data_IF_008877416525
#
_entry.id   IF_008877416525
#
_cell.length_a   1.000
_cell.length_b   1.000
_cell.length_c   1.000
_cell.angle_alpha   90.00
_cell.angle_beta   90.00
_cell.angle_gamma   90.00
#
_symmetry.space_group_name_H-M   'P 1'
#
loop_
_entity.id
_entity.type
_entity.pdbx_description
1 polymer ?
#
# COMPACT_ATOMS: atom_id res chain seq x y z
N UNK A 1 38.61 2.44 10.06
CA UNK A 1 38.45 2.52 11.97
C UNK A 1 36.99 3.03 12.35
N UNK A 2 36.73 3.55 11.48
CA UNK A 2 35.43 4.30 11.92
C UNK A 2 34.21 3.35 11.84
N UNK A 3 34.48 2.47 11.07
CA UNK A 3 33.68 1.58 10.34
C UNK A 3 33.81 -0.14 12.20
N UNK A 4 34.54 0.57 12.72
CA UNK A 4 34.73 -1.02 13.29
C UNK A 4 34.40 -1.02 14.41
N UNK A 5 34.50 0.87 15.22
CA UNK A 5 33.93 1.18 16.20
C UNK A 5 32.20 1.25 16.29
N UNK A 6 31.61 1.78 15.19
CA UNK A 6 30.03 1.31 14.98
C UNK A 6 29.79 0.39 15.31
N UNK A 7 30.21 -0.80 15.53
CA UNK A 7 29.95 -2.15 15.47
C UNK A 7 29.52 -2.22 16.77
N UNK A 8 29.62 -1.33 18.15
CA UNK A 8 30.33 -1.62 19.55
C UNK A 8 28.79 -0.75 19.70
N UNK A 9 28.21 0.25 19.46
CA UNK A 9 27.03 1.44 19.87
C UNK A 9 25.62 0.38 20.08
N UNK A 10 25.20 0.61 20.92
CA UNK A 10 24.09 -0.08 21.98
C UNK A 10 23.08 0.36 20.99
N UNK A 11 23.17 1.60 19.66
CA UNK A 11 22.18 2.45 19.17
C UNK A 11 21.52 1.53 18.68
N UNK A 12 21.97 -0.06 17.94
CA UNK A 12 21.56 -0.68 16.51
C UNK A 12 20.83 -1.72 17.49
N UNK A 13 20.43 -1.73 18.76
CA UNK A 13 20.43 -2.64 19.57
C UNK A 13 18.63 -2.23 20.33
N UNK A 14 18.92 -0.72 20.64
CA UNK A 14 18.09 0.38 20.96
C UNK A 14 16.59 0.55 19.36
N UNK A 15 16.84 0.21 18.38
CA UNK A 15 15.93 0.31 16.75
C UNK A 15 15.46 -0.87 16.62
N UNK A 16 16.65 -1.85 16.70
CA UNK A 16 16.46 -2.99 16.01
C UNK A 16 16.23 -4.31 16.90
N UNK A 17 16.35 -4.46 17.89
CA UNK A 17 16.16 -6.21 18.92
C UNK A 17 16.94 -6.90 18.28
N UNK A 18 17.86 -7.72 18.17
CA UNK A 18 18.38 -8.81 17.32
C UNK A 18 17.72 -9.69 17.84
N UNK A 19 17.04 -10.28 16.51
CA UNK A 19 15.84 -11.17 16.19
C UNK A 19 16.89 -12.42 16.14
N UNK A 20 17.31 -13.65 17.01
CA UNK A 20 17.90 -14.22 17.20
C UNK A 20 18.08 -15.00 15.34
N UNK A 21 19.67 -15.77 15.30
CA UNK A 21 19.43 -16.51 14.11
C UNK A 21 18.60 -17.60 14.04
N UNK A 22 18.45 -18.05 15.00
CA UNK A 22 17.46 -19.43 15.27
C UNK A 22 16.62 -19.98 14.31
N UNK A 23 15.66 -18.77 13.39
CA UNK A 23 14.49 -18.84 12.55
C UNK A 23 14.62 -19.75 11.77
N UNK A 24 16.42 -19.93 10.76
CA UNK A 24 16.18 -20.20 9.45
C UNK A 24 16.47 -22.12 9.67
N UNK A 25 16.72 -22.53 11.34
CA UNK A 25 17.17 -24.00 11.12
C UNK A 25 15.82 -24.51 11.47
N UNK A 26 14.88 -24.00 12.36
CA UNK A 26 13.37 -24.87 12.83
C UNK A 26 12.30 -24.77 11.83
N UNK A 27 12.87 -24.37 10.50
CA UNK A 27 11.83 -24.99 9.50
C UNK A 27 11.54 -26.19 8.67
N UNK A 28 12.25 -27.12 9.25
CA UNK A 28 12.09 -28.80 9.39
C UNK A 28 10.55 -29.67 8.79
N UNK A 29 10.76 -29.63 7.86
CA UNK A 29 9.88 -30.47 7.48
C UNK A 29 8.53 -31.52 8.42
N UNK A 30 7.92 -30.67 9.01
CA UNK A 30 6.66 -31.17 9.57
C UNK A 30 5.27 -30.44 9.04
N UNK A 31 4.86 -31.36 8.34
CA UNK A 31 3.18 -30.98 7.74
C UNK A 31 2.88 -29.89 8.99
N UNK A 32 2.80 -28.72 8.45
CA UNK A 32 2.42 -27.50 9.60
C UNK A 32 0.75 -27.79 9.71
N UNK A 33 0.45 -28.14 10.60
CA UNK A 33 -1.47 -27.88 11.23
C UNK A 33 -1.60 -26.50 10.89
N UNK A 34 -2.95 -26.56 10.19
CA UNK A 34 -3.69 -25.44 10.15
C UNK A 34 -3.72 -23.92 11.23
N UNK A 35 -3.36 -24.13 12.22
CA UNK A 35 -2.99 -23.00 12.80
C UNK A 35 -1.71 -22.94 13.17
N UNK A 36 -0.53 -23.79 13.09
CA UNK A 36 0.61 -23.37 12.71
C UNK A 36 0.64 -22.12 11.35
N UNK A 37 -0.07 -23.01 10.46
CA UNK A 37 0.27 -21.95 9.13
C UNK A 37 -0.64 -20.33 9.22
N UNK A 38 -1.97 -20.21 10.58
CA UNK A 38 -2.48 -19.29 11.01
C UNK A 38 -1.09 -18.31 11.72
N UNK A 39 -0.34 -18.77 12.68
CA UNK A 39 0.46 -18.42 13.32
C UNK A 39 1.40 -17.62 12.61
N UNK A 40 2.00 -18.10 11.51
CA UNK A 40 2.93 -17.74 10.29
C UNK A 40 2.46 -16.32 9.72
N UNK A 41 1.21 -16.76 9.16
CA UNK A 41 0.54 -15.54 8.49
C UNK A 41 0.54 -14.35 9.35
N UNK A 42 -0.45 -14.36 10.87
CA UNK A 42 -0.08 -13.38 11.63
C UNK A 42 1.29 -12.82 12.10
N UNK A 43 2.22 -13.44 11.98
CA UNK A 43 3.44 -13.22 12.76
C UNK A 43 3.98 -12.30 11.42
N UNK A 44 3.75 -12.71 10.38
CA UNK A 44 3.92 -11.94 9.04
C UNK A 44 3.38 -10.39 8.82
N UNK A 45 1.86 -10.42 8.76
CA UNK A 45 1.09 -9.69 8.90
C UNK A 45 0.92 -8.31 9.73
N UNK A 46 1.05 -8.87 11.37
CA UNK A 46 1.62 -7.56 11.82
C UNK A 46 2.15 -6.51 12.12
N UNK A 47 3.55 -6.35 11.82
CA UNK A 47 4.35 -5.67 11.53
C UNK A 47 4.11 -4.75 10.51
N UNK A 48 4.11 -5.73 9.22
CA UNK A 48 3.11 -5.10 8.13
C UNK A 48 1.58 -3.72 8.15
N UNK A 49 0.47 -4.97 9.08
CA UNK A 49 -0.52 -3.85 9.55
C UNK A 49 0.24 -2.65 10.46
N UNK A 50 1.04 -2.72 11.04
CA UNK A 50 1.60 -1.25 12.06
C UNK A 50 2.43 -0.60 11.02
N UNK A 51 2.58 -0.47 9.70
CA UNK A 51 2.96 0.07 8.81
C UNK A 51 2.46 0.53 8.23
N UNK A 52 1.29 -0.13 7.81
CA UNK A 52 0.09 0.38 7.00
C UNK A 52 -0.98 1.15 7.72
N UNK A 53 -0.58 1.39 8.87
CA UNK A 53 -1.22 2.03 9.92
C UNK A 53 -0.30 3.62 9.98
N UNK A 54 0.68 3.63 10.27
CA UNK A 54 1.94 4.39 10.56
C UNK A 54 1.86 5.72 8.80
N UNK A 55 1.81 4.77 8.22
CA UNK A 55 1.73 5.53 6.42
C UNK A 55 0.27 6.44 6.59
N UNK A 56 -1.00 5.66 7.07
CA UNK A 56 -2.26 6.27 7.63
C UNK A 56 -1.62 7.51 8.36
N UNK A 57 -1.30 7.38 9.44
CA UNK A 57 -1.23 8.55 10.51
C UNK A 57 -0.38 9.45 10.27
N UNK A 58 0.37 9.78 9.07
CA UNK A 58 1.26 10.50 8.17
C UNK A 58 0.60 10.85 7.27
N UNK A 59 -0.15 10.44 6.77
CA UNK A 59 -1.40 11.36 5.78
C UNK A 59 -2.34 12.33 6.54
N UNK A 60 -2.60 11.37 7.59
CA UNK A 60 -3.98 12.16 8.50
C UNK A 60 -2.80 13.66 8.95
N UNK A 61 -1.58 13.02 9.77
CA UNK A 61 -1.22 14.44 10.59
C UNK A 61 -0.66 15.49 9.49
N UNK A 62 -0.55 15.08 8.02
CA UNK A 62 -0.13 16.37 6.94
C UNK A 62 -1.58 16.93 6.75
N UNK A 63 -2.52 16.13 6.82
CA UNK A 63 -3.96 16.89 6.59
C UNK A 63 -4.53 18.05 7.49
N UNK A 64 -3.91 17.21 8.85
CA UNK A 64 -4.44 18.04 10.32
C UNK A 64 -3.80 19.50 10.32
N UNK A 65 -2.69 18.70 10.00
CA UNK A 65 -1.15 20.13 10.11
C UNK A 65 -1.54 21.46 9.10
N UNK A 66 -1.89 20.99 8.00
CA UNK A 66 -2.66 21.76 6.83
C UNK A 66 -3.34 22.50 7.04
N UNK A 67 -4.48 21.78 7.72
CA UNK A 67 -5.68 22.49 7.92
C UNK A 67 -5.35 23.72 8.81
N UNK A 68 -4.56 23.72 9.80
CA UNK A 68 -3.99 24.85 10.83
C UNK A 68 -3.78 25.74 10.33
N UNK A 69 -3.17 25.99 8.66
CA UNK A 69 -2.73 27.04 8.26
C UNK A 69 -3.73 27.72 6.98
N UNK A 70 -4.74 27.10 7.05
CA UNK A 70 -6.20 27.74 6.38
C UNK A 70 -6.46 26.55 5.09
N UNK A 71 -7.59 27.04 4.80
CA UNK A 71 -8.30 26.21 4.28
C UNK A 71 -7.60 25.96 2.22
N UNK A 72 -7.01 26.84 1.93
CA UNK A 72 -6.04 27.20 1.07
C UNK A 72 -5.34 25.97 0.73
N UNK A 73 -4.57 26.17 2.28
CA UNK A 73 -3.02 25.40 1.82
C UNK A 73 -3.70 23.67 2.66
N UNK A 74 -5.09 23.44 3.27
CA UNK A 74 -5.38 21.99 3.21
C UNK A 74 -5.99 21.45 1.87
N UNK A 75 -6.49 22.65 0.94
CA UNK A 75 -6.80 22.19 -0.24
C UNK A 75 -5.75 21.73 -1.23
N UNK A 76 -4.80 22.86 -1.16
CA UNK A 76 -3.13 22.61 -1.88
C UNK A 76 -2.52 21.28 -1.61
N UNK A 77 -2.42 21.08 -0.77
CA UNK A 77 -1.68 19.49 0.34
C UNK A 77 -2.86 17.87 -0.02
N UNK A 78 -4.18 18.54 -0.39
CA UNK A 78 -5.27 17.40 -0.72
C UNK A 78 -5.15 17.30 -2.51
N UNK A 79 -4.96 18.55 -3.10
CA UNK A 79 -4.80 18.31 -4.66
C UNK A 79 -3.24 17.93 -4.77
N UNK A 80 -2.94 18.65 -4.33
CA UNK A 80 -0.93 17.91 -4.52
C UNK A 80 -0.87 16.43 -4.36
N UNK A 81 -1.39 15.94 -2.57
CA UNK A 81 -0.95 14.41 -2.71
C UNK A 81 -2.22 13.66 -3.68
N UNK A 82 -3.01 14.14 -3.97
CA UNK A 82 -3.60 13.05 -5.62
C UNK A 82 -2.42 13.15 -6.48
N UNK A 83 -2.12 14.23 -7.40
CA UNK A 83 -1.08 14.05 -8.05
C UNK A 83 0.40 13.04 -7.72
N UNK A 84 0.76 13.19 -6.25
CA UNK A 84 1.55 12.32 -5.82
C UNK A 84 1.08 10.99 -5.67
N UNK A 85 0.12 10.84 -5.23
CA UNK A 85 -0.32 9.22 -4.95
C UNK A 85 -0.77 8.74 -6.39
N UNK A 86 -0.95 9.30 -7.83
CA UNK A 86 -0.78 8.78 -8.74
C UNK A 86 0.61 8.49 -9.13
N UNK A 87 1.51 8.93 -9.17
CA UNK A 87 2.73 9.04 -9.46
C UNK A 87 3.45 8.00 -8.62
N UNK A 88 3.38 7.73 -7.48
CA UNK A 88 3.54 6.65 -6.20
C UNK A 88 2.78 5.19 -6.30
N UNK A 89 1.56 5.14 -6.68
CA UNK A 89 1.32 4.06 -7.08
C UNK A 89 1.47 3.26 -8.13
N UNK A 90 2.01 3.89 -9.47
CA UNK A 90 2.29 3.52 -10.38
C UNK A 90 3.87 2.45 -10.17
N UNK A 91 4.51 3.16 -9.09
CA UNK A 91 6.19 2.84 -8.68
C UNK A 91 6.02 1.83 -7.76
N UNK A 92 5.08 1.64 -6.94
CA UNK A 92 4.37 0.61 -5.73
C UNK A 92 4.39 -0.36 -6.34
N UNK A 93 3.34 -0.57 -7.07
CA UNK A 93 2.85 -1.42 -8.03
C UNK A 93 3.87 -2.55 -8.92
N UNK A 94 4.44 -1.46 -9.54
CA UNK A 94 5.72 -2.30 -10.70
C UNK A 94 6.76 -2.98 -9.30
N UNK A 95 7.12 -2.40 -8.65
CA UNK A 95 8.22 -2.65 -7.61
C UNK A 95 7.54 -3.50 -6.39
N UNK A 96 6.68 -3.47 -6.38
CA UNK A 96 5.60 -4.72 -5.33
C UNK A 96 5.86 -6.07 -6.20
N UNK A 97 6.09 -6.58 -7.36
CA UNK A 97 6.48 -7.76 -7.88
C UNK A 97 7.99 -8.47 -7.22
N UNK A 98 8.71 -7.57 -6.75
CA UNK A 98 9.99 -7.99 -6.01
C UNK A 98 9.67 -8.70 -4.81
N UNK A 99 8.32 -8.97 -4.19
CA UNK A 99 7.94 -9.53 -3.25
C UNK A 99 7.92 -10.78 -3.61
N UNK A 100 7.11 -11.55 -4.27
CA UNK A 100 6.52 -12.80 -4.73
C UNK A 100 8.05 -13.62 -5.59
N UNK A 101 8.64 -12.35 -6.21
CA UNK A 101 9.90 -13.06 -6.54
C UNK A 101 11.19 -13.15 -5.58
N UNK A 102 11.30 -12.76 -4.74
CA UNK A 102 12.21 -12.80 -3.45
C UNK A 102 11.32 -14.13 -2.63
N UNK A 103 10.67 -13.44 -2.09
CA UNK A 103 9.83 -14.92 -1.57
C UNK A 103 10.03 -16.35 -2.16
N UNK A 104 9.78 -16.69 -3.61
CA UNK A 104 10.38 -17.54 -4.09
C UNK A 104 12.06 -18.24 -4.34
N UNK A 105 12.62 -17.05 -4.47
CA UNK A 105 14.25 -17.75 -4.55
C UNK A 105 13.97 -17.96 -2.79
N UNK A 106 13.69 -16.93 -2.40
CA UNK A 106 14.27 -17.46 -0.92
C UNK A 106 13.91 -18.80 -0.57
N UNK A 107 12.36 -19.46 -1.47
CA UNK A 107 12.56 -21.01 -0.42
C UNK A 107 12.82 -22.08 -1.38
N UNK A 108 13.09 -21.56 -2.39
CA UNK A 108 14.08 -22.15 -3.55
C UNK A 108 15.32 -22.47 -2.69
N UNK A 109 15.87 -21.34 -1.92
CA UNK A 109 17.46 -21.37 -0.86
C UNK A 109 18.42 -21.19 -2.11
N UNK A 110 18.18 -19.88 -2.68
CA UNK A 110 18.76 -19.18 -3.69
C UNK A 110 18.98 -17.98 -3.30
N UNK A 111 19.63 -17.56 -2.38
CA UNK A 111 19.75 -15.90 -1.87
C UNK A 111 20.66 -14.87 -3.06
N UNK A 112 21.39 -15.51 -3.70
CA UNK A 112 22.47 -14.89 -4.96
C UNK A 112 21.23 -14.46 -6.03
N UNK A 113 20.17 -14.88 -5.95
CA UNK A 113 19.16 -14.17 -7.30
C UNK A 113 18.26 -13.38 -6.57
N UNK A 114 18.11 -13.48 -5.53
CA UNK A 114 17.24 -12.13 -4.30
C UNK A 114 17.92 -10.85 -4.55
N UNK A 115 19.51 -11.17 -3.82
CA UNK A 115 20.13 -9.87 -4.52
C UNK A 115 20.31 -9.10 -5.70
N UNK A 116 20.19 -10.24 -6.81
CA UNK A 116 20.14 -9.43 -8.01
C UNK A 116 18.97 -8.97 -8.52
N UNK A 117 17.85 -9.33 -7.99
CA UNK A 117 16.47 -8.89 -8.16
C UNK A 117 16.30 -7.36 -7.59
N UNK A 118 16.83 -7.24 -6.33
CA UNK A 118 16.83 -6.32 -5.35
C UNK A 118 17.60 -5.42 -5.90
N UNK A 119 18.64 -5.46 -7.02
CA UNK A 119 19.10 -3.96 -7.43
C UNK A 119 19.19 -4.23 -9.18
N UNK A 120 18.23 -4.78 -9.40
CA UNK A 120 17.57 -4.21 -10.68
C UNK A 120 16.50 -3.55 -10.11
N UNK A 121 15.81 -4.01 -9.04
CA UNK A 121 14.49 -3.11 -9.01
C UNK A 121 15.07 -2.01 -8.47
N UNK A 122 16.33 -1.54 -7.75
CA UNK A 122 16.32 -0.51 -7.58
C UNK A 122 17.38 0.69 -8.85
N UNK A 123 17.43 0.00 -9.84
CA UNK A 123 17.43 0.71 -11.02
C UNK A 123 16.09 1.42 -11.62
N UNK A 124 15.38 0.61 -11.29
CA UNK A 124 13.97 0.99 -12.28
C UNK A 124 13.09 2.00 -10.84
N UNK A 125 13.85 1.93 -9.49
CA UNK A 125 13.00 2.68 -8.66
C UNK A 125 14.15 4.10 -8.98
N UNK A 126 15.31 4.45 -9.51
CA UNK A 126 15.93 5.25 -9.64
C UNK A 126 15.50 5.67 -10.91
N UNK A 127 15.70 5.05 -12.23
CA UNK A 127 14.98 5.45 -13.28
C UNK A 127 13.79 6.09 -13.17
N UNK A 128 12.82 5.57 -12.62
CA UNK A 128 11.45 6.33 -12.42
C UNK A 128 11.40 7.34 -11.54
N UNK A 129 11.89 6.94 -10.47
CA UNK A 129 12.53 8.77 -9.39
C UNK A 129 12.65 10.21 -10.24
N UNK A 130 13.67 10.04 -11.09
CA UNK A 130 14.51 11.07 -11.67
C UNK A 130 13.11 11.82 -12.51
N UNK A 131 12.11 10.64 -13.43
CA UNK A 131 11.24 11.88 -13.94
C UNK A 131 10.03 12.08 -13.19
N UNK A 132 10.28 11.45 -12.44
CA UNK A 132 9.19 12.23 -11.03
C UNK A 132 9.41 13.52 -10.64
N UNK A 133 10.32 13.47 -10.43
CA UNK A 133 11.18 14.87 -9.74
C UNK A 133 11.19 15.84 -11.20
N UNK A 134 11.49 15.57 -12.13
CA UNK A 134 11.42 16.37 -13.42
C UNK A 134 10.03 17.12 -13.52
N UNK A 135 8.62 15.97 -13.42
CA UNK A 135 7.62 16.23 -13.54
C UNK A 135 6.72 17.36 -12.45
N UNK A 136 7.03 16.65 -11.55
CA UNK A 136 6.64 17.67 -10.28
C UNK A 136 7.64 18.71 -10.36
N UNK A 137 8.76 19.33 -10.70
CA UNK A 137 9.18 20.77 -11.04
C UNK A 137 9.04 21.54 -12.10
N UNK A 138 8.29 21.05 -13.13
CA UNK A 138 8.35 21.80 -14.40
C UNK A 138 6.65 21.07 -15.02
N UNK A 139 6.28 20.17 -14.97
CA UNK A 139 5.27 19.78 -15.11
C UNK A 139 3.84 19.98 -14.91
N UNK A 140 3.75 20.17 -13.48
CA UNK A 140 2.88 20.29 -12.51
C UNK A 140 2.00 21.67 -12.82
N UNK A 141 2.69 22.47 -12.86
CA UNK A 141 1.97 24.08 -12.81
C UNK A 141 1.80 24.26 -14.26
N UNK A 142 2.32 23.54 -15.42
CA UNK A 142 1.48 24.07 -16.82
C UNK A 142 0.45 23.59 -16.78
N UNK A 143 0.48 21.63 -16.28
CA UNK A 143 -0.81 20.95 -16.10
C UNK A 143 -1.97 21.50 -15.54
N UNK A 144 -1.92 22.42 -14.34
CA UNK A 144 -2.91 22.74 -13.29
C UNK A 144 -3.43 24.38 -14.11
N UNK A 145 -2.14 24.78 -14.84
CA UNK A 145 -2.64 25.94 -15.77
C UNK A 145 -3.90 25.54 -16.83
N UNK A 146 -3.60 24.60 -17.73
CA UNK A 146 -4.17 24.27 -18.77
C UNK A 146 -5.75 23.78 -18.33
N UNK A 147 -5.82 23.13 -16.86
CA UNK A 147 -7.05 22.57 -16.80
C UNK A 147 -7.97 23.97 -15.89
N UNK A 148 -7.46 25.18 -15.77
CA UNK A 148 -8.36 26.65 -15.29
C UNK A 148 -7.98 26.78 -13.99
N UNK A 149 -7.11 26.02 -13.28
CA UNK A 149 -6.87 26.22 -11.80
C UNK A 149 -6.59 27.88 -11.75
N UNK A 150 -7.30 28.66 -10.42
CA UNK A 150 -6.61 29.82 -10.11
C UNK A 150 -4.91 30.14 -9.82
N UNK A 151 -4.88 30.99 -9.86
CA UNK A 151 -3.18 31.29 -10.03
C UNK A 151 -2.02 31.00 -8.57
N UNK A 152 -3.16 31.80 -7.74
CA UNK A 152 -3.15 31.82 -6.27
C UNK A 152 -3.22 30.19 -5.49
N UNK A 153 -4.02 29.46 -6.02
CA UNK A 153 -3.83 28.16 -5.38
C UNK A 153 -3.27 26.99 -6.15
N UNK A 154 -2.87 27.52 -7.54
CA UNK A 154 -2.27 26.29 -8.23
C UNK A 154 -0.33 26.39 -8.38
N UNK A 155 0.05 27.78 -7.72
CA UNK A 155 1.19 28.04 -7.22
C UNK A 155 1.79 27.50 -5.78
N UNK A 156 0.15 27.18 -4.95
CA UNK A 156 0.71 27.42 -3.61
C UNK A 156 0.27 24.41 -3.85
N UNK A 157 -0.05 24.51 -4.61
CA UNK A 157 -0.11 23.30 -5.13
C UNK A 157 1.40 22.75 -5.99
N UNK A 158 1.86 23.67 -6.58
CA UNK A 158 2.91 23.12 -7.38
C UNK A 158 3.84 23.28 -6.33
N UNK A 159 4.09 24.34 -5.68
CA UNK A 159 4.83 24.47 -4.59
C UNK A 159 5.19 22.85 -3.86
N UNK A 160 4.17 22.86 -3.35
CA UNK A 160 4.08 21.72 -2.72
C UNK A 160 4.26 20.07 -3.29
N UNK A 161 4.28 20.00 -4.29
CA UNK A 161 4.52 18.68 -5.57
C UNK A 161 5.57 18.75 -5.59
N UNK A 162 6.39 19.80 -6.08
CA UNK A 162 7.52 20.01 -6.67
C UNK A 162 8.48 19.71 -5.11
N UNK A 163 7.80 20.27 -3.85
CA UNK A 163 8.51 20.08 -2.81
C UNK A 163 8.89 18.63 -2.42
N UNK A 164 7.64 17.75 -2.38
CA UNK A 164 7.35 16.69 -2.38
C UNK A 164 7.80 15.50 -3.20
N UNK A 165 8.44 15.89 -4.36
CA UNK A 165 9.16 15.26 -5.54
C UNK A 165 10.79 14.80 -5.74
N UNK A 166 11.18 16.29 -4.83
CA UNK A 166 12.68 15.62 -4.21
C UNK A 166 12.47 14.26 -3.60
N UNK A 167 11.37 13.51 -2.80
CA UNK A 167 11.46 12.38 -2.11
C UNK A 167 11.70 11.20 -2.94
N UNK A 168 11.11 11.28 -4.52
CA UNK A 168 10.72 10.25 -5.02
C UNK A 168 11.98 9.25 -5.57
N UNK A 169 13.28 9.27 -5.60
CA UNK A 169 13.99 8.47 -5.97
C UNK A 169 14.46 7.80 -4.66
N UNK A 170 14.12 8.59 -3.51
CA UNK A 170 14.59 7.64 -1.82
C UNK A 170 13.16 6.50 -1.60
N UNK A 171 12.49 7.72 -1.60
CA UNK A 171 11.19 6.38 -1.08
C UNK A 171 10.80 4.94 -2.18
N UNK A 172 11.34 5.31 -3.66
CA UNK A 172 11.38 4.02 -4.52
C UNK A 172 12.50 3.36 -4.26
N UNK A 173 13.12 3.19 -4.00
CA UNK A 173 14.64 2.81 -3.70
C UNK A 173 14.33 1.89 -2.06
N UNK A 174 14.00 2.95 -1.36
CA UNK A 174 13.30 1.94 -0.05
C UNK A 174 12.21 1.03 -0.39
N UNK A 175 11.63 1.35 -1.35
CA UNK A 175 10.55 0.28 -1.62
C UNK A 175 11.38 -1.04 -2.56
N UNK A 176 11.90 -0.97 -3.38
CA UNK A 176 12.47 -1.98 -3.89
C UNK A 176 13.26 -2.68 -2.73
N UNK A 177 13.94 -2.21 -1.39
CA UNK A 177 14.50 -2.75 -0.64
C UNK A 177 13.69 -3.35 0.42
N UNK A 178 12.60 -2.99 1.02
CA UNK A 178 11.40 -3.30 1.47
C UNK A 178 10.62 -4.90 0.74
N UNK A 179 10.12 -4.32 -0.53
CA UNK A 179 9.85 -5.97 -1.37
C UNK A 179 10.65 -7.06 -1.01
N UNK A 180 12.34 -6.64 -1.01
CA UNK A 180 12.96 -7.62 -0.78
C UNK A 180 13.05 -8.31 0.41
N UNK A 181 12.90 -7.57 1.62
CA UNK A 181 12.93 -7.62 2.43
C UNK A 181 11.33 -8.29 3.20
N UNK A 182 10.29 -8.13 2.50
CA UNK A 182 9.05 -8.66 2.76
C UNK A 182 9.27 -9.80 2.14
N UNK A 183 9.74 -9.93 0.72
CA UNK A 183 9.68 -11.28 0.36
C UNK A 183 10.84 -12.28 1.03
N UNK A 184 11.93 -12.76 1.76
CA UNK A 184 12.59 -13.05 2.92
C UNK A 184 11.64 -13.37 3.88
N UNK A 185 10.47 -13.12 4.09
CA UNK A 185 9.81 -13.42 5.15
C UNK A 185 9.98 -11.91 6.76
N UNK A 186 10.71 -11.23 6.65
CA UNK A 186 11.35 -10.17 7.92
C UNK A 186 10.59 -8.94 7.75
N UNK A 187 9.75 -9.00 8.52
CA UNK A 187 8.45 -7.46 8.03
C UNK A 187 8.53 -6.53 9.70
N UNK A 188 9.59 -7.24 10.24
CA UNK A 188 9.63 -6.08 11.70
C UNK A 188 10.51 -5.42 11.31
N UNK A 189 11.50 -4.93 10.92
CA UNK A 189 12.35 -4.16 10.45
C UNK A 189 11.67 -2.95 9.62
N UNK A 190 10.29 -3.48 8.41
CA UNK A 190 9.85 -2.59 8.00
C UNK A 190 8.60 -2.04 8.78
N UNK A 191 8.34 -2.12 9.97
CA UNK A 191 7.03 -1.87 10.81
C UNK A 191 8.15 -0.71 11.76
N UNK A 192 9.68 -0.94 12.39
CA UNK A 192 10.42 -0.04 13.26
C UNK A 192 11.16 1.24 12.25
N UNK A 193 10.96 1.07 10.83
CA UNK A 193 11.36 1.66 10.33
C UNK A 193 10.31 2.78 9.31
N UNK A 194 8.84 2.65 9.45
CA UNK A 194 7.60 3.00 9.46
C UNK A 194 7.22 3.79 10.40
N UNK A 195 7.39 3.16 11.75
CA UNK A 195 7.23 4.23 13.09
C UNK A 195 8.14 5.41 12.72
N UNK A 196 9.75 4.86 13.11
CA UNK A 196 10.35 6.17 12.30
C UNK A 196 10.18 6.80 11.50
N UNK A 197 9.69 6.83 10.45
CA UNK A 197 8.73 7.76 9.37
C UNK A 197 7.89 8.73 9.93
N UNK A 198 6.95 8.16 10.70
CA UNK A 198 6.04 8.31 11.45
C UNK A 198 6.01 9.92 11.87
N UNK A 199 7.06 9.17 12.96
CA UNK A 199 7.47 10.47 13.91
C UNK A 199 8.34 11.56 13.56
N UNK A 200 9.36 11.13 12.69
CA UNK A 200 10.09 11.74 12.27
C UNK A 200 9.26 12.91 11.18
N UNK A 201 8.12 12.51 10.21
CA UNK A 201 7.37 13.50 9.61
C UNK A 201 6.89 14.58 10.14
N UNK A 202 5.90 14.02 11.67
CA UNK A 202 5.15 14.96 12.19
C UNK A 202 6.00 15.98 13.09
N UNK A 203 7.15 15.64 13.23
CA UNK A 203 8.51 16.65 13.66
C UNK A 203 8.94 17.09 12.47
N UNK A 204 8.80 16.74 11.58
CA UNK A 204 9.25 17.73 10.61
C UNK A 204 8.45 18.32 10.05
N UNK A 205 7.40 18.38 10.03
CA UNK A 205 6.04 18.82 9.99
C UNK A 205 5.96 20.33 10.73
N UNK A 206 5.97 19.92 11.87
CA UNK A 206 5.99 20.81 13.31
C UNK A 206 6.93 22.12 13.07
N UNK A 207 8.37 21.23 12.50
CA UNK A 207 9.15 22.38 12.67
C UNK A 207 9.36 23.52 11.02
N UNK A 208 9.19 22.97 10.17
CA UNK A 208 9.16 23.29 8.67
C UNK A 208 8.16 23.99 8.12
N UNK A 209 6.99 23.40 8.87
CA UNK A 209 5.68 24.37 8.19
C UNK A 209 5.47 25.45 9.16
N UNK A 210 5.30 25.26 10.47
CA UNK A 210 5.46 26.56 11.73
C UNK A 210 6.12 26.87 12.20
N UNK A 211 7.70 27.09 11.06
CA UNK A 211 8.70 27.63 11.61
C UNK A 211 9.13 27.64 12.97
N UNK A 212 9.79 26.61 13.95
CA UNK A 212 9.88 26.19 15.00
C UNK A 212 11.43 25.97 14.82
N UNK A 213 12.02 26.47 16.05
CA UNK A 213 13.63 25.94 16.12
C UNK A 213 14.64 26.77 15.32
N UNK A 214 14.22 27.84 14.99
CA UNK A 214 15.05 28.87 14.20
C UNK A 214 14.69 28.61 12.72
N UNK A 215 13.80 27.84 12.05
CA UNK A 215 13.58 27.52 10.86
C UNK A 215 12.46 28.78 10.27
N UNK A 216 12.32 28.99 9.38
CA UNK A 216 11.23 30.02 8.74
C UNK A 216 10.22 29.02 8.77
N UNK A 217 9.21 29.72 8.79
CA UNK A 217 7.58 29.07 8.65
C UNK A 217 7.64 29.37 6.73
N UNK A 218 7.26 27.96 6.41
CA UNK A 218 7.64 27.48 5.07
C UNK A 218 5.89 26.88 4.16
N UNK A 219 5.09 27.22 5.40
CA UNK A 219 3.59 26.58 5.01
C UNK A 219 3.46 24.99 4.15
N UNK A 220 2.82 25.37 3.47
CA UNK A 220 2.62 24.05 2.41
C UNK A 220 3.71 23.53 1.74
N UNK A 221 5.00 24.25 1.44
CA UNK A 221 6.17 23.78 0.50
C UNK A 221 6.99 23.01 2.26
N UNK A 222 6.85 23.06 3.34
CA UNK A 222 7.55 22.86 4.59
C UNK A 222 6.84 21.60 4.38
N UNK A 223 5.36 20.79 4.28
CA UNK A 223 5.03 19.97 4.33
C UNK A 223 5.63 19.29 3.39
N UNK A 224 5.91 19.41 2.11
CA UNK A 224 6.30 18.77 1.08
C UNK A 224 7.61 18.35 1.52
N UNK A 225 8.20 19.24 1.62
CA UNK A 225 9.96 19.25 2.44
C UNK A 225 10.61 18.11 3.46
N UNK A 226 9.26 18.39 4.62
CA UNK A 226 8.84 17.39 5.47
C UNK A 226 9.42 15.69 5.02
N UNK A 227 7.76 15.69 4.39
CA UNK A 227 7.73 14.31 3.77
C UNK A 227 9.13 13.86 3.16
N UNK A 228 9.57 14.37 1.82
CA UNK A 228 10.55 14.47 1.04
C UNK A 228 11.92 13.92 2.11
N UNK A 229 12.45 14.88 3.03
CA UNK A 229 13.20 14.07 4.26
C UNK A 229 13.06 13.18 4.58
N UNK A 230 11.99 13.22 5.27
CA UNK A 230 11.65 11.58 5.79
C UNK A 230 11.87 10.80 4.97
N UNK A 231 11.66 10.45 3.09
CA UNK A 231 11.65 9.65 2.60
C UNK A 231 13.53 9.19 2.43
N UNK A 232 14.34 10.37 2.51
CA UNK A 232 15.20 10.31 2.14
C UNK A 232 15.80 9.52 3.44
N UNK A 233 15.34 9.82 4.88
CA UNK A 233 15.65 9.53 5.97
C UNK A 233 15.27 7.97 5.94
N UNK A 234 14.31 7.44 5.67
CA UNK A 234 13.89 6.28 5.95
C UNK A 234 14.97 5.08 4.80
N UNK A 235 15.19 5.74 3.60
CA UNK A 235 15.73 5.78 2.53
C UNK A 235 17.58 4.74 3.13
N UNK A 236 17.59 5.56 3.74
CA UNK A 236 19.40 5.86 4.37
C UNK A 236 19.52 4.61 5.61
N UNK A 237 18.01 4.80 6.45
CA UNK A 237 18.14 4.34 7.75
C UNK A 237 18.03 2.52 6.96
N UNK A 238 17.28 2.25 6.20
CA UNK A 238 16.58 1.27 5.69
C UNK A 238 17.88 0.60 5.38
N UNK A 239 18.58 1.17 4.09
CA UNK A 239 19.67 0.52 3.51
C UNK A 239 20.65 0.31 4.22
N UNK A 240 20.77 1.31 5.55
CA UNK A 240 22.03 0.94 6.24
C UNK A 240 21.82 -0.09 7.43
N UNK A 241 20.76 -0.59 7.67
CA UNK A 241 20.02 -1.84 8.06
C UNK A 241 20.21 -2.95 7.35
N UNK A 242 20.20 -2.59 5.99
CA UNK A 242 20.53 -4.05 5.48
C UNK A 242 21.98 -4.22 5.56
N UNK A 243 23.02 -3.07 5.03
CA UNK A 243 24.25 -3.75 5.43
C UNK A 243 24.94 -4.17 6.58
N UNK A 244 24.18 -3.91 7.42
CA UNK A 244 24.81 -4.24 9.07
C UNK A 244 24.21 -5.34 9.46
N UNK A 245 22.99 -5.76 9.28
CA UNK A 245 21.97 -6.89 9.30
C UNK A 245 23.09 -8.23 9.19
N UNK A 246 22.95 -9.15 9.64
CA UNK A 246 24.06 -10.42 9.18
C UNK A 246 22.92 -11.22 8.29
N UNK A 247 21.95 -11.25 8.63
CA UNK A 247 20.58 -11.98 7.97
C UNK A 247 20.73 -11.31 6.33
N UNK A 248 21.37 -10.11 5.98
CA UNK A 248 21.41 -9.87 4.45
C UNK A 248 22.61 -10.07 3.67
N UNK A 249 23.45 -10.40 4.57
CA UNK A 249 24.79 -10.72 3.84
C UNK A 249 25.37 -11.88 3.07
N UNK A 250 24.20 -12.93 3.43
CA UNK A 250 23.90 -13.70 1.78
C UNK A 250 23.39 -13.39 0.35
N UNK A 251 22.76 -12.46 0.76
CA UNK A 251 22.08 -11.88 -0.34
C UNK A 251 22.59 -10.89 -1.74
N UNK A 252 23.98 -10.34 -0.74
CA UNK A 252 24.54 -9.79 -0.92
C UNK A 252 24.48 -8.30 -2.09
N UNK A 253 23.55 -7.29 -1.44
CA UNK A 253 22.48 -6.62 -2.24
C UNK A 253 23.53 -5.65 -2.73
N UNK A 254 24.73 -5.25 -1.99
CA UNK A 254 25.40 -4.07 -2.37
C UNK A 254 26.38 -4.34 -2.42
N UNK A 255 26.97 -5.41 -2.51
CA UNK A 255 28.36 -6.03 -2.68
C UNK A 255 29.18 -5.51 -4.17
N UNK A 256 28.71 -5.60 -4.92
CA UNK A 256 28.54 -5.36 -6.68
C UNK A 256 27.52 -4.78 -7.10
N UNK A 257 28.11 -3.47 -7.66
CA UNK A 257 27.28 -3.00 -9.27
C UNK A 257 27.51 -3.95 -10.02
N UNK A 258 26.24 -4.19 -10.56
CA UNK A 258 25.95 -5.57 -11.57
C UNK A 258 25.13 -4.53 -12.58
N UNK A 259 25.81 -4.41 -13.84
CA UNK A 259 25.31 -3.24 -14.67
C UNK A 259 23.61 -3.86 -15.04
N UNK A 260 22.41 -2.86 -15.45
CA UNK A 260 21.12 -3.47 -15.68
C UNK A 260 21.29 -4.71 -15.92
N UNK A 261 20.28 -5.88 -16.36
CA UNK A 261 19.74 -6.88 -16.92
C UNK A 261 18.55 -6.84 -17.25
N UNK A 262 18.40 -6.63 -18.63
CA UNK A 262 16.90 -6.74 -19.54
C UNK A 262 16.10 -7.35 -19.40
N UNK A 263 16.56 -8.76 -18.98
CA UNK A 263 16.22 -9.53 -18.64
C UNK A 263 15.00 -9.80 -17.19
N UNK A 264 15.98 -9.45 -16.45
CA UNK A 264 15.32 -9.48 -15.15
C UNK A 264 14.44 -8.22 -15.10
N UNK A 265 14.98 -7.23 -15.58
CA UNK A 265 13.99 -5.93 -15.53
C UNK A 265 12.73 -6.05 -16.22
N UNK A 266 13.12 -6.88 -17.26
CA UNK A 266 11.80 -7.08 -18.22
C UNK A 266 9.98 -7.68 -17.29
N UNK A 267 11.12 -8.81 -16.25
CA UNK A 267 10.54 -10.10 -15.69
C UNK A 267 9.92 -8.97 -13.93
N UNK A 268 10.51 -8.29 -13.65
CA UNK A 268 9.81 -7.25 -12.91
C UNK A 268 9.01 -6.52 -13.40
N UNK A 269 9.18 -6.03 -14.68
CA UNK A 269 7.33 -4.84 -15.26
C UNK A 269 6.80 -5.78 -15.83
N UNK A 270 7.16 -6.86 -16.06
CA UNK A 270 5.67 -7.75 -16.89
C UNK A 270 5.20 -8.23 -15.54
N UNK A 271 5.35 -8.97 -14.57
CA UNK A 271 4.68 -9.18 -12.94
C UNK A 271 3.71 -7.58 -12.33
N UNK A 272 4.93 -6.20 -12.41
CA UNK A 272 4.54 -5.21 -11.86
C UNK A 272 3.63 -4.57 -11.93
N UNK A 273 3.88 -4.56 -13.92
CA UNK A 273 2.72 -4.08 -14.48
C UNK A 273 1.42 -3.79 -14.51
N UNK A 274 1.31 -4.92 -14.41
CA UNK A 274 -0.65 -5.52 -14.02
C UNK A 274 -0.80 -5.13 -12.45
N UNK A 275 0.42 -5.46 -11.63
CA UNK A 275 -0.07 -4.76 -10.23
C UNK A 275 -0.34 -3.10 -10.45
N UNK A 276 0.64 -2.40 -10.88
CA UNK A 276 0.21 -1.23 -11.08
C UNK A 276 -1.21 -0.50 -11.63
N UNK A 277 -1.18 -1.43 -12.38
CA UNK A 277 -2.78 -1.27 -13.40
C UNK A 277 -3.82 -1.16 -12.41
N UNK A 278 -3.73 -2.52 -11.61
CA UNK A 278 -4.66 -3.11 -11.14
C UNK A 278 -4.90 -2.11 -9.59
N UNK A 279 -3.83 -1.27 -8.58
CA UNK A 279 -3.80 -0.14 -7.89
C UNK A 279 -4.43 0.87 -8.46
N UNK A 280 -4.09 1.23 -9.11
CA UNK A 280 -4.32 2.64 -10.01
C UNK A 280 -5.76 2.35 -10.63
N UNK A 281 -6.54 1.51 -10.78
CA UNK A 281 -7.45 1.42 -11.26
C UNK A 281 -8.65 1.39 -10.29
N UNK A 282 -8.37 0.71 -9.18
CA UNK A 282 -9.11 0.76 -7.72
C UNK A 282 -9.24 2.27 -6.88
N UNK A 283 -8.01 2.80 -6.99
CA UNK A 283 -8.01 4.14 -6.67
C UNK A 283 -8.87 5.09 -7.21
N UNK A 284 -8.09 4.74 -8.46
CA UNK A 284 -9.39 5.71 -10.14
C UNK A 284 -10.92 5.04 -9.48
N UNK A 285 -11.57 4.14 -9.60
CA UNK A 285 -12.92 3.82 -9.42
C UNK A 285 -13.21 4.38 -7.81
N UNK A 286 -12.51 4.89 -7.05
CA UNK A 286 -13.17 5.07 -5.92
C UNK A 286 -12.81 7.31 -5.98
N UNK A 287 -12.20 7.27 -6.75
CA UNK A 287 -12.12 8.79 -6.83
C UNK A 287 -13.17 8.98 -8.06
N UNK A 288 -13.51 8.43 -8.84
CA UNK A 288 -14.50 8.85 -9.83
C UNK A 288 -15.90 8.44 -9.11
N UNK A 289 -15.96 7.73 -8.12
CA UNK A 289 -17.07 7.15 -7.78
C UNK A 289 -17.43 8.40 -6.31
N UNK A 290 -16.48 9.05 -6.14
CA UNK A 290 -16.43 10.44 -4.80
C UNK A 290 -16.93 11.24 -5.61
N UNK A 291 -16.74 11.49 -7.33
CA UNK A 291 -16.94 12.42 -8.27
C UNK A 291 -18.17 12.10 -8.48
N UNK A 292 -19.06 11.05 -8.40
CA UNK A 292 -20.05 11.20 -9.45
C UNK A 292 -21.34 11.80 -8.12
N UNK A 293 -20.50 10.73 -6.39
CA UNK A 293 -21.45 11.41 -5.94
C UNK A 293 -21.39 13.08 -5.40
N UNK A 294 -20.53 13.68 -5.37
CA UNK A 294 -20.14 14.78 -5.34
C UNK A 294 -21.10 15.77 -6.05
N UNK A 295 -22.10 14.93 -7.27
CA UNK A 295 -22.90 15.86 -8.07
C UNK A 295 -24.06 15.85 -7.44
N UNK A 296 -24.04 15.17 -6.26
CA UNK A 296 -25.62 15.01 -5.51
C UNK A 296 -25.93 16.01 -4.25
N UNK A 297 -24.76 16.46 -3.98
CA UNK A 297 -24.87 17.36 -2.73
C UNK A 297 -24.17 16.96 -1.61
N UNK A 298 -23.94 18.24 -1.02
CA UNK A 298 -22.96 18.55 0.26
C UNK A 298 -22.92 17.44 1.61
N UNK A 299 -24.45 17.18 1.33
CA UNK A 299 -24.63 16.29 2.69
C UNK A 299 -24.41 14.78 2.17
N UNK A 300 -24.74 14.83 1.49
CA UNK A 300 -24.49 13.37 0.66
C UNK A 300 -23.10 12.46 0.14
N UNK A 301 -21.95 13.55 0.06
CA UNK A 301 -20.90 13.72 -0.29
C UNK A 301 -19.90 13.75 1.37
N UNK A 302 -20.47 14.53 2.53
CA UNK A 302 -20.16 14.49 3.19
C UNK A 302 -20.02 12.82 4.29
N UNK A 303 -21.39 12.42 3.92
CA UNK A 303 -21.87 11.02 4.19
C UNK A 303 -20.74 10.14 3.90
N UNK A 304 -20.87 9.93 2.72
CA UNK A 304 -19.89 8.91 1.77
C UNK A 304 -18.47 9.44 1.99
N UNK A 305 -17.82 10.60 2.44
CA UNK A 305 -16.68 10.33 2.98
C UNK A 305 -16.15 9.52 4.52
N UNK A 306 -17.53 9.69 5.24
CA UNK A 306 -17.34 9.21 6.78
C UNK A 306 -17.49 7.61 6.41
N UNK A 307 -18.09 7.31 5.25
CA UNK A 307 -18.64 5.55 5.54
C UNK A 307 -17.11 5.19 4.59
N UNK A 308 -16.46 5.92 3.51
CA UNK A 308 -15.34 5.95 2.79
C UNK A 308 -13.83 5.78 3.90
N UNK A 309 -13.95 6.76 4.66
CA UNK A 309 -12.98 6.75 5.73
C UNK A 309 -12.55 5.84 6.77
N UNK A 310 -13.87 5.06 7.10
CA UNK A 310 -14.25 3.86 8.01
C UNK A 310 -13.79 2.75 7.38
N UNK A 311 -14.65 2.48 5.84
CA UNK A 311 -13.76 1.02 5.12
C UNK A 311 -12.24 1.47 4.82
N UNK A 312 -11.49 2.28 4.10
CA UNK A 312 -10.02 2.82 3.89
C UNK A 312 -9.31 2.40 5.34
N UNK A 313 -9.67 2.67 5.99
CA UNK A 313 -9.41 2.53 7.50
C UNK A 313 -8.77 0.85 8.28
N UNK A 314 -10.16 0.55 7.88
CA UNK A 314 -10.62 -1.09 8.45
C UNK A 314 -9.74 -2.09 7.19
N UNK A 315 -9.15 -1.28 6.07
CA UNK A 315 -9.08 -2.69 4.69
C UNK A 315 -7.59 -2.34 4.96
N UNK A 316 -6.76 -1.68 5.33
CA UNK A 316 -5.22 -1.50 6.14
C UNK A 316 -4.59 -3.02 6.79
N UNK A 317 -5.89 -3.83 7.44
CA UNK A 317 -5.34 -5.02 8.14
C UNK A 317 -5.53 -5.91 6.70
N UNK A 318 -6.86 -6.49 6.15
CA UNK A 318 -6.35 -7.20 4.94
C UNK A 318 -5.60 -7.33 4.00
N UNK A 319 -5.03 -6.05 3.41
CA UNK A 319 -3.84 -5.39 2.70
C UNK A 319 -2.49 -5.82 3.03
N UNK A 320 -2.60 -5.91 4.96
CA UNK A 320 -1.49 -6.24 5.18
C UNK A 320 -1.33 -7.43 5.20
N UNK A 321 -2.12 -8.45 5.23
CA UNK A 321 -2.84 -9.86 4.94
C UNK A 321 -2.39 -10.48 3.74
N UNK A 322 -2.75 -9.95 3.10
CA UNK A 322 -2.87 -10.36 1.12
C UNK A 322 -1.16 -10.44 0.87
N UNK A 323 -0.05 -9.37 1.98
CA UNK A 323 0.79 -9.38 1.68
C UNK A 323 1.59 -10.54 2.06
N UNK A 324 1.02 -10.74 3.42
CA UNK A 324 1.62 -12.09 4.07
C UNK A 324 1.18 -13.40 2.96
N UNK A 325 0.39 -13.27 2.87
CA UNK A 325 -0.35 -14.38 2.26
C UNK A 325 0.84 -14.27 0.66
N UNK A 326 1.06 -13.56 -0.14
CA UNK A 326 1.85 -13.57 -1.34
C UNK A 326 3.25 -14.22 -0.68
N UNK A 327 3.83 -14.00 0.50
CA UNK A 327 5.06 -14.08 1.22
C UNK A 327 5.13 -15.64 1.21
N UNK A 328 4.18 -15.87 1.73
CA UNK A 328 4.26 -17.12 2.34
C UNK A 328 4.01 -18.15 1.04
N UNK A 329 3.19 -17.81 0.30
CA UNK A 329 2.51 -18.53 -1.00
C UNK A 329 3.49 -18.76 -1.87
N UNK A 330 4.22 -17.68 -1.84
CA UNK A 330 5.61 -17.58 -2.94
C UNK A 330 6.86 -18.22 -2.12
N UNK A 331 7.12 -18.64 -0.58
CA UNK A 331 7.88 -19.47 -0.10
C UNK A 331 7.97 -20.71 0.17
N UNK A 332 6.76 -21.32 -0.54
CA UNK A 332 6.19 -22.91 -0.41
C UNK A 332 6.33 -22.97 -1.75
N UNK A 333 5.72 -22.46 -2.71
CA UNK A 333 6.06 -23.02 -4.10
C UNK A 333 7.84 -22.87 -4.58
N UNK A 334 8.42 -21.71 -3.43
CA UNK A 334 9.72 -21.96 -3.86
C UNK A 334 10.62 -23.52 -3.22
N UNK A 335 9.71 -23.75 -2.31
CA UNK A 335 10.23 -24.98 -1.69
C UNK A 335 9.95 -26.23 -2.16
N UNK A 336 8.75 -26.02 -3.37
CA UNK A 336 8.70 -27.19 -4.45
C UNK A 336 7.42 -27.96 -3.46
N UNK A 337 6.55 -27.41 -2.46
CA UNK A 337 5.33 -28.02 -2.12
C UNK A 337 4.11 -27.28 -2.36
N UNK A 338 3.57 -27.24 -3.48
CA UNK A 338 2.43 -26.83 -3.76
C UNK A 338 1.14 -26.63 -3.43
N UNK A 339 1.00 -28.08 -2.27
CA UNK A 339 0.38 -28.60 -1.30
C UNK A 339 0.07 -27.30 -0.23
N UNK A 340 1.21 -27.18 0.21
CA UNK A 340 1.47 -26.20 1.36
C UNK A 340 0.98 -24.91 0.94
N UNK A 341 1.26 -24.38 -0.31
CA UNK A 341 0.97 -22.81 -0.87
C UNK A 341 -0.11 -22.82 -1.02
N UNK A 342 -1.21 -23.99 -1.51
CA UNK A 342 -2.72 -23.60 -1.49
C UNK A 342 -3.08 -23.61 -0.61
N UNK A 343 -2.87 -24.54 0.52
CA UNK A 343 -3.52 -24.18 2.22
C UNK A 343 -3.08 -22.96 2.57
N UNK A 344 -2.03 -22.51 2.61
CA UNK A 344 -1.96 -21.12 2.58
C UNK A 344 -2.33 -20.20 2.29
N UNK A 345 -2.71 -19.70 1.03
CA UNK A 345 -3.22 -18.76 0.24
C UNK A 345 -4.63 -19.18 0.79
N UNK A 346 -5.44 -20.43 0.76
CA UNK A 346 -7.19 -20.65 1.31
C UNK A 346 -6.90 -19.88 2.41
N UNK A 347 -6.23 -20.36 3.59
CA UNK A 347 -6.28 -20.12 5.36
C UNK A 347 -6.40 -18.49 5.21
N UNK A 348 -5.07 -17.50 4.20
CA UNK A 348 -5.32 -16.45 3.86
C UNK A 348 -6.70 -15.64 3.60
N UNK A 349 -7.11 -16.15 2.83
CA UNK A 349 -8.37 -15.78 2.22
C UNK A 349 -9.41 -15.65 3.17
N UNK A 350 -9.24 -16.31 4.19
CA UNK A 350 -10.99 -17.40 5.20
C UNK A 350 -10.00 -16.01 6.42
N UNK A 351 -9.17 -16.09 6.29
CA UNK A 351 -8.75 -14.41 7.67
C UNK A 351 -8.95 -13.44 7.25
N UNK A 352 -8.25 -13.10 5.67
CA UNK A 352 -8.81 -11.55 5.27
C UNK A 352 -10.67 -11.38 5.30
N UNK A 353 -11.26 -12.40 4.62
CA UNK A 353 -13.16 -12.39 5.12
C UNK A 353 -13.02 -12.66 6.65
N UNK A 354 -12.68 -13.00 7.30
CA UNK A 354 -13.04 -12.86 9.00
C UNK A 354 -13.00 -11.97 9.20
N UNK A 355 -11.40 -11.10 9.06
CA UNK A 355 -11.27 -9.58 9.72
C UNK A 355 -12.42 -9.16 8.94
N UNK A 356 -13.22 -8.94 7.78
CA UNK A 356 -13.82 -7.90 7.38
C UNK A 356 -15.42 -8.32 7.95
N UNK A 357 -15.57 -9.00 8.04
CA UNK A 357 -16.73 -9.68 8.28
C UNK A 357 -16.69 -9.71 10.14
N UNK A 358 -15.53 -9.23 11.12
CA UNK A 358 -15.63 -8.73 11.93
C UNK A 358 -15.99 -7.14 12.21
N UNK A 359 -15.00 -6.66 11.13
CA UNK A 359 -15.13 -5.25 10.98
C UNK A 359 -17.12 -4.83 10.76
N UNK A 360 -17.55 -5.33 9.33
CA UNK A 360 -18.73 -5.68 9.50
C UNK A 360 -19.98 -5.41 10.45
N UNK A 361 -19.74 -6.84 11.23
CA UNK A 361 -20.33 -6.58 12.37
C UNK A 361 -20.31 -5.28 12.87
N UNK A 362 -19.06 -4.79 13.38
CA UNK A 362 -19.10 -3.20 14.27
C UNK A 362 -19.84 -2.54 13.35
N UNK A 363 -19.87 -1.96 12.38
CA UNK A 363 -20.41 -1.67 11.49
C UNK A 363 -22.03 -1.38 11.80
N UNK A 364 -21.98 -2.89 11.68
CA UNK A 364 -24.08 -2.80 11.80
C UNK A 364 -24.77 -2.75 13.31
N UNK A 365 -23.78 -2.79 14.05
CA UNK A 365 -24.08 -3.00 15.79
C UNK A 365 -24.05 -1.62 16.16
N UNK A 366 -23.11 -1.02 15.58
CA UNK A 366 -22.76 0.63 15.99
C UNK A 366 -22.48 1.88 15.22
N UNK A 367 -23.07 1.75 14.14
CA UNK A 367 -23.40 2.66 13.09
C UNK A 367 -23.33 4.44 13.55
N UNK A 368 -24.24 4.21 14.75
CA UNK A 368 -24.61 5.39 15.23
C UNK A 368 -23.52 5.69 16.01
N UNK A 369 -22.75 5.09 16.35
CA UNK A 369 -21.33 5.51 17.89
C UNK A 369 -20.37 6.14 16.76
N UNK A 370 -20.08 4.90 15.57
CA UNK A 370 -18.99 5.78 14.31
C UNK A 370 -19.42 6.55 13.61
N UNK A 371 -20.46 7.51 13.33
CA UNK A 371 -21.29 8.30 12.79
C UNK A 371 -20.98 9.56 13.73
N UNK A 372 -21.15 9.24 14.67
CA UNK A 372 -21.33 10.48 15.92
C UNK A 372 -19.69 10.96 16.39
N UNK A 373 -18.94 10.29 16.01
CA UNK A 373 -17.63 10.48 16.08
C UNK A 373 -17.13 11.63 14.76
N UNK A 374 -17.33 11.87 13.97
CA UNK A 374 -17.72 12.13 12.93
C UNK A 374 -18.41 13.85 12.79
N UNK A 375 -19.49 13.58 13.25
CA UNK A 375 -20.79 14.74 12.54
C UNK A 375 -22.00 14.64 13.53
N UNK A 376 -22.06 16.08 14.09
CA UNK A 376 -23.29 15.99 14.55
C UNK A 376 -24.64 16.51 13.93
N UNK A 377 -24.41 16.33 12.79
CA UNK A 377 -25.49 17.30 11.88
C UNK A 377 -26.91 15.85 11.84
N UNK A 378 -27.92 16.00 12.08
CA UNK A 378 -28.69 14.87 11.44
C UNK A 378 -28.98 14.63 10.62
N UNK A 379 -28.89 15.26 9.31
CA UNK A 379 -29.37 14.81 8.10
C UNK A 379 -28.08 13.57 7.38
N UNK A 380 -26.93 14.63 7.81
CA UNK A 380 -25.62 13.72 7.70
C UNK A 380 -25.47 12.58 8.09
N UNK A 381 -25.91 12.34 8.97
CA UNK A 381 -25.71 11.25 10.27
C UNK A 381 -26.98 10.30 9.69
N UNK A 382 -28.06 10.31 9.38
CA UNK A 382 -28.71 9.24 8.71
C UNK A 382 -28.68 8.88 7.79
N UNK A 383 -27.88 9.50 6.17
CA UNK A 383 -27.30 9.14 5.22
C UNK A 383 -26.38 8.53 5.66
N UNK A 384 -25.06 9.02 6.46
CA UNK A 384 -23.93 8.22 6.84
C UNK A 384 -24.18 6.65 7.48
N UNK A 385 -25.34 6.48 8.53
CA UNK A 385 -25.54 5.25 8.74
C UNK A 385 -25.96 4.35 8.03
N UNK A 386 -26.94 4.58 6.52
CA UNK A 386 -27.47 3.75 5.55
C UNK A 386 -26.40 3.56 5.05
N UNK A 387 -25.18 4.21 4.35
CA UNK A 387 -24.30 4.12 4.05
C UNK A 387 -23.40 3.19 4.62
N UNK A 388 -23.01 2.93 5.92
CA UNK A 388 -22.37 2.25 6.63
C UNK A 388 -23.10 0.51 6.29
N UNK A 389 -24.29 0.72 6.68
CA UNK A 389 -24.62 -0.67 6.50
C UNK A 389 -24.67 -1.25 4.76
N UNK A 390 -24.61 -0.26 4.14
CA UNK A 390 -23.88 -1.21 2.69
C UNK A 390 -22.16 -1.34 3.04
N UNK A 391 -21.83 -0.64 3.63
CA UNK A 391 -20.43 -0.81 3.64
C UNK A 391 -19.69 -1.94 4.24
N UNK A 392 -20.78 -2.41 5.25
CA UNK A 392 -20.60 -3.67 5.91
C UNK A 392 -20.66 -4.87 4.81
N UNK A 393 -21.72 -5.26 4.13
CA UNK A 393 -21.51 -6.10 2.61
C UNK A 393 -20.24 -5.88 1.81
N UNK A 394 -20.05 -5.07 1.50
CA UNK A 394 -19.15 -4.42 1.48
C UNK A 394 -17.80 -5.04 1.42
N UNK A 395 -17.38 -4.88 2.39
CA UNK A 395 -15.95 -5.01 3.19
C UNK A 395 -15.68 -6.59 2.94
N UNK A 396 -16.65 -7.32 3.23
CA UNK A 396 -16.40 -8.99 3.25
C UNK A 396 -16.24 -9.50 1.89
N UNK A 397 -16.70 -8.89 0.48
CA UNK A 397 -15.99 -9.26 -0.29
C UNK A 397 -14.93 -8.28 -1.11
N UNK A 398 -15.02 -7.50 -0.13
CA UNK A 398 -13.40 -6.18 -0.22
C UNK A 398 -11.88 -7.46 0.37
N UNK A 399 -12.57 -8.15 1.73
CA UNK A 399 -11.61 -9.27 2.04
C UNK A 399 -11.26 -10.07 1.17
N UNK A 400 -12.27 -11.25 0.81
CA UNK A 400 -12.30 -12.15 -0.53
C UNK A 400 -11.15 -11.51 -1.37
N UNK A 401 -11.60 -10.28 -2.06
CA UNK A 401 -11.30 -10.03 -3.36
C UNK A 401 -9.67 -9.69 -3.08
N UNK A 402 -9.07 -9.17 -1.77
CA UNK A 402 -7.75 -8.64 -1.65
C UNK A 402 -6.93 -10.04 -1.69
N UNK A 403 -7.71 -10.60 -0.08
CA UNK A 403 -6.81 -12.14 -0.18
C UNK A 403 -6.63 -12.73 -1.17
N UNK A 404 -7.15 -13.32 -1.96
CA UNK A 404 -6.97 -13.86 -3.19
C UNK A 404 -6.55 -13.02 -4.20
N UNK A 405 -6.57 -12.23 -4.29
CA UNK A 405 -5.24 -11.34 -4.88
C UNK A 405 -3.82 -11.27 -4.69
N UNK A 406 -3.80 -11.48 -3.24
CA UNK A 406 -2.57 -11.82 -2.53
C UNK A 406 -2.11 -13.37 -2.76
N UNK A 407 -2.80 -14.28 -2.63
CA UNK A 407 -2.31 -15.59 -3.61
C UNK A 407 -2.18 -15.85 -4.98
N UNK A 408 -2.87 -15.26 -5.64
CA UNK A 408 -2.91 -15.32 -7.24
C UNK A 408 -1.43 -14.26 -7.50
N UNK A 409 -1.01 -13.19 -6.75
CA UNK A 409 0.46 -12.65 -6.79
C UNK A 409 1.59 -13.80 -6.00
N UNK A 410 1.33 -14.88 -5.26
CA UNK A 410 2.46 -15.80 -5.01
C UNK A 410 2.73 -16.31 -5.68
N UNK A 411 1.74 -16.94 -6.76
CA UNK A 411 2.28 -17.65 -7.81
C UNK A 411 2.31 -17.24 -9.19
N UNK A 412 3.09 -15.57 -9.04
CA UNK A 412 3.01 -14.93 -10.06
C UNK A 412 2.12 -14.49 -11.01
N UNK A 413 0.99 -15.10 -10.55
CA UNK A 413 -0.06 -14.71 -11.64
C UNK A 413 -0.86 -13.00 -11.25
N UNK A 414 -0.38 -12.18 -12.06
CA UNK A 414 -0.62 -10.95 -12.12
C UNK A 414 -1.54 -10.24 -13.48
N UNK A 415 -1.04 -10.90 -14.75
CA UNK A 415 -2.12 -10.52 -15.82
C UNK A 415 -3.85 -10.66 -15.42
N UNK A 416 -3.64 -11.82 -15.77
CA UNK A 416 -5.59 -12.00 -15.22
C UNK A 416 -6.38 -11.34 -14.22
N UNK A 417 -5.57 -11.50 -12.72
CA UNK A 417 -6.28 -10.65 -11.22
C UNK A 417 -6.30 -9.25 -12.24
N UNK A 418 -5.64 -8.75 -13.23
CA UNK A 418 -5.79 -7.36 -13.88
C UNK A 418 -7.04 -7.17 -14.62
N UNK A 419 -6.96 -8.18 -15.74
CA UNK A 419 -8.30 -8.12 -16.28
C UNK A 419 -9.52 -8.35 -15.35
N UNK A 420 -9.73 -9.28 -14.63
CA UNK A 420 -10.72 -9.28 -13.88
C UNK A 420 -10.86 -7.98 -12.98
N UNK A 421 -10.29 -7.47 -12.12
CA UNK A 421 -10.50 -6.13 -11.80
C UNK A 421 -10.81 -5.18 -12.60
N UNK A 422 -10.24 -4.82 -13.63
CA UNK A 422 -10.61 -3.62 -14.66
C UNK A 422 -12.31 -4.28 -14.81
N UNK A 423 -12.27 -4.99 -15.91
CA UNK A 423 -14.15 -5.75 -16.28
C UNK A 423 -14.86 -5.03 -15.04
N UNK A 424 -14.23 -6.05 -13.68
CA UNK A 424 -15.37 -5.62 -12.88
C UNK A 424 -15.71 -4.25 -12.09
N UNK A 425 -14.53 -3.46 -12.34
CA UNK A 425 -14.38 -2.09 -11.51
C UNK A 425 -14.76 -1.03 -13.20
N UNK A 426 -14.14 -0.93 -13.54
CA UNK A 426 -14.95 -0.34 -15.15
C UNK A 426 -16.03 -0.81 -15.92
N UNK A 427 -15.99 -1.92 -16.01
CA UNK A 427 -16.94 -2.30 -17.17
C UNK A 427 -18.19 -2.51 -16.61
N UNK A 428 -18.33 -2.91 -15.19
CA UNK A 428 -19.40 -3.70 -14.28
C UNK A 428 -19.72 -1.89 -12.96
N UNK A 429 -18.66 -1.88 -11.85
CA UNK A 429 -19.43 -1.18 -10.99
C UNK A 429 -19.37 0.38 -11.36
N UNK A 430 -18.64 0.86 -12.37
CA UNK A 430 -18.43 2.17 -12.07
C UNK A 430 -19.80 2.77 -13.45
N UNK A 431 -19.85 1.59 -14.44
CA UNK A 431 -21.29 2.33 -15.66
C UNK A 431 -22.81 1.90 -14.51
N UNK A 432 -22.89 1.13 -13.69
CA UNK A 432 -23.96 1.03 -12.65
C UNK A 432 -24.03 1.86 -11.93
N UNK A 433 -22.72 2.74 -11.31
CA UNK A 433 -22.88 3.96 -10.39
C UNK A 433 -23.32 5.07 -11.16
N UNK A 434 -22.64 5.09 -12.32
CA UNK A 434 -23.08 6.15 -13.14
C UNK A 434 -24.78 6.03 -13.71
N UNK A 435 -24.95 4.69 -13.76
CA UNK A 435 -26.43 4.95 -14.17
C UNK A 435 -27.82 5.22 -12.97
N UNK A 436 -27.02 4.62 -11.99
CA UNK A 436 -27.82 5.17 -10.70
C UNK A 436 -27.53 6.57 -10.06
N UNK A 437 -26.37 7.07 -10.66
CA UNK A 437 -26.38 8.61 -9.77
C UNK A 437 -26.78 9.24 -10.98
N UNK A 438 -26.40 9.54 -12.39
CA UNK A 438 -27.04 10.86 -13.31
C UNK A 438 -28.17 9.93 -14.17
N UNK A 439 -28.97 8.67 -14.64
CA UNK A 439 -29.39 8.79 -15.24
C UNK A 439 -31.23 8.40 -14.18
N UNK A 440 -30.94 7.30 -13.10
CA UNK A 440 -31.85 7.33 -12.80
C UNK A 440 -31.71 7.87 -11.62
N UNK A 441 -30.91 8.83 -11.25
CA UNK A 441 -30.81 9.79 -9.64
C UNK A 441 -31.41 9.06 -8.36
N UNK A 442 -30.86 7.71 -8.08
CA UNK A 442 -31.34 7.10 -7.17
C UNK A 442 -30.53 7.28 -5.59
N UNK A 443 -31.42 6.98 -4.56
CA UNK A 443 -30.80 7.29 -3.73
C UNK A 443 -29.00 6.55 -3.22
N UNK A 444 -28.20 7.29 -2.39
CA UNK A 444 -26.61 6.49 -2.00
C UNK A 444 -26.50 5.47 -2.02
N UNK A 445 -27.24 4.73 -1.17
CA UNK A 445 -27.36 3.46 -0.97
C UNK A 445 -26.88 2.75 -2.09
N UNK A 446 -27.97 2.82 -3.44
CA UNK A 446 -27.93 2.41 -4.96
C UNK A 446 -26.30 2.52 -5.56
N UNK A 447 -25.69 3.61 -5.29
CA UNK A 447 -24.56 3.90 -5.80
C UNK A 447 -23.60 3.01 -5.13
N UNK A 448 -23.33 2.74 -3.73
CA UNK A 448 -22.36 2.01 -2.75
C UNK A 448 -22.60 0.42 -3.15
N UNK A 449 -24.13 0.51 -3.12
CA UNK A 449 -24.75 -1.27 -4.32
C UNK A 449 -24.00 -1.63 -5.72
N UNK A 450 -23.63 -0.53 -6.42
CA UNK A 450 -22.79 -0.56 -7.42
C UNK A 450 -21.20 -0.89 -7.08
N UNK A 451 -20.61 -0.49 -6.34
CA UNK A 451 -19.10 -1.02 -4.95
C UNK A 451 -19.34 -2.82 -4.78
N UNK A 452 -20.67 -2.86 -4.37
CA UNK A 452 -20.87 -3.83 -3.74
C UNK A 452 -20.94 -5.08 -4.99
N UNK A 453 -21.52 -4.65 -6.46
CA UNK A 453 -21.48 -5.37 -7.52
C UNK A 453 -20.23 -5.67 -7.98
N UNK A 454 -19.15 -4.53 -8.29
CA UNK A 454 -17.97 -4.77 -8.66
C UNK A 454 -17.21 -5.51 -7.61
N UNK A 455 -17.11 -5.50 -6.42
CA UNK A 455 -16.22 -6.32 -5.65
C UNK A 455 -16.19 -7.78 -5.35
N UNK A 456 -17.65 -7.72 -5.45
CA UNK A 456 -18.40 -9.36 -5.24
C UNK A 456 -17.72 -10.22 -6.52
N UNK A 457 -18.12 -9.71 -7.76
CA UNK A 457 -17.81 -9.83 -9.02
C UNK A 457 -16.55 -10.19 -9.17
N UNK A 458 -15.19 -9.15 -8.75
CA UNK A 458 -14.29 -9.54 -8.47
C UNK A 458 -13.87 -10.45 -7.53
N UNK A 459 -14.43 -10.38 -6.05
CA UNK A 459 -14.01 -11.59 -4.96
C UNK A 459 -14.03 -12.78 -5.53
N UNK A 460 -15.53 -13.15 -6.48
CA UNK A 460 -15.76 -14.67 -7.33
C UNK A 460 -15.06 -15.43 -8.19
N UNK A 461 -14.44 -14.20 -9.54
CA UNK A 461 -13.61 -14.37 -10.08
C UNK A 461 -12.20 -14.67 -9.49
N UNK A 462 -11.34 -14.14 -8.88
CA UNK A 462 -10.22 -14.25 -8.54
C UNK A 462 -10.35 -15.25 -7.53
N UNK A 463 -11.31 -15.85 -6.54
CA UNK A 463 -10.84 -16.97 -5.76
C UNK A 463 -11.15 -17.88 -6.70
N UNK A 464 -11.96 -18.03 -7.43
CA UNK A 464 -12.47 -19.50 -8.76
C UNK A 464 -10.65 -19.42 -9.66
N UNK A 465 -10.25 -18.48 -9.82
CA UNK A 465 -8.69 -18.93 -10.72
C UNK A 465 -7.77 -18.90 -9.50
N UNK A 466 -7.95 -18.53 -8.08
CA UNK A 466 -6.58 -19.20 -7.57
C UNK A 466 -6.95 -20.33 -7.21
N UNK A 467 -8.53 -20.79 -7.23
CA UNK A 467 -8.67 -22.59 -6.62
C UNK A 467 -8.60 -23.60 -8.47
N UNK A 468 -8.28 -22.56 -9.52
CA UNK A 468 -7.61 -22.91 -10.61
C UNK A 468 -6.99 -23.79 -10.83
N UNK A 469 -5.95 -22.20 -10.64
CA UNK A 469 -4.57 -22.32 -10.59
C UNK A 469 -4.06 -23.21 -9.21
N UNK A 470 -4.22 -23.20 -8.10
CA UNK A 470 -3.43 -23.55 -7.21
C UNK A 470 -3.78 -25.50 -7.22
N UNK A 471 -5.20 -26.14 -7.84
CA UNK A 471 -5.22 -27.28 -8.58
C UNK A 471 -4.17 -27.66 -9.43
N UNK A 472 -4.22 -26.86 -10.86
CA UNK A 472 -3.37 -27.18 -11.72
C UNK A 472 -1.61 -27.25 -11.30
N UNK A 473 -1.17 -26.88 -10.16
CA UNK A 473 -0.06 -26.41 -9.68
C UNK A 473 0.39 -28.00 -8.84
N UNK A 474 -1.24 -28.60 -8.57
CA UNK A 474 -0.43 -30.04 -7.91
C UNK A 474 -0.44 -31.28 -8.50
N UNK A 475 -1.32 -31.16 -9.98
CA UNK A 475 -0.76 -32.08 -11.07
C UNK A 475 0.27 -32.11 -11.93
N UNK A 476 0.70 -30.62 -11.69
CA UNK A 476 2.22 -30.50 -12.45
C UNK A 476 3.39 -30.90 -11.77
N UNK A 477 3.88 -30.91 -10.59
CA UNK A 477 4.45 -31.70 -9.52
C UNK A 477 4.40 -33.02 -9.26
#
# INVERSE_FOLDING_TARGET
MLITELRRSNFTLFLFPAATCDHARNMSSTSINGRGELNQLLRLAGPLIVNNLSIAGMNMADAMMSGRLGADALAAVAVGGSVWLLAFTLALGVLMAISPIAARYFGAGRPDMIGRYSRQGMYIAVAYGIPVVVFGQFLVGPLLALIGIDTAFRDLTTSYVGAIAWGAPAIYVFLALRFTTEGIGRTTPIMYTSVFAFVCNVFLNYVLMFGKFGFPAMGVVGCGLASAITMWLVALVFAWHIVVAPAYKPLKIFARLAPPRPEVLREIIALGLPIAITITAEVGLFAGMSILIGTRGTEITAAHQIALNFASTAFMVPLALSSAITIRVGQLLGRGDPAAARRAGGIGIVVCAGFMAASAIVLLVFPDFIVGMYTSDPVVSGIAVSLLLVAAIFQVADGVQIGAAGGLRGYKDTGIPMAINLFAYWLVAFPLAYLATITYVMPANFIWGAFVAGLTLAAVLLTWRFARLSRNSLTAS
#
